data_IF_646447731441
#
_entry.id   IF_646447731441
#
_cell.length_a   1.000
_cell.length_b   1.000
_cell.length_c   1.000
_cell.angle_alpha   90.00
_cell.angle_beta   90.00
_cell.angle_gamma   90.00
#
_symmetry.space_group_name_H-M   'P 1'
#
loop_
_entity.id
_entity.type
_entity.pdbx_description
1 polymer ?
#
# COMPACT_ATOMS: atom_id res chain seq x y z
N UNK A 1 -37.85 -12.66 -3.06
CA UNK A 1 -36.78 -12.90 -2.60
C UNK A 1 -35.21 -12.58 -2.59
N UNK A 2 -34.83 -11.03 -2.67
CA UNK A 2 -33.47 -10.75 -2.62
C UNK A 2 -33.27 -9.79 -1.50
N UNK A 3 -33.80 -9.71 -1.01
CA UNK A 3 -33.72 -8.30 0.41
C UNK A 3 -32.43 -9.05 1.52
N UNK A 4 -32.59 -10.57 1.88
CA UNK A 4 -31.69 -11.20 2.76
C UNK A 4 -30.19 -11.03 2.74
N UNK A 5 -30.27 -11.14 1.20
CA UNK A 5 -28.40 -11.60 1.32
C UNK A 5 -27.77 -10.74 1.04
N UNK A 6 -28.04 -9.20 0.72
CA UNK A 6 -27.80 -8.30 0.46
C UNK A 6 -27.35 -7.20 2.07
N UNK A 7 -28.48 -7.25 2.80
CA UNK A 7 -28.49 -7.08 4.30
C UNK A 7 -27.77 -8.03 5.03
N UNK A 8 -27.45 -9.44 5.09
CA UNK A 8 -25.98 -10.26 5.38
C UNK A 8 -24.98 -10.09 5.20
N UNK A 9 -24.64 -9.89 3.35
CA UNK A 9 -23.61 -9.51 3.30
C UNK A 9 -23.13 -7.90 4.02
N UNK A 10 -23.77 -7.28 4.02
CA UNK A 10 -23.25 -6.04 4.56
C UNK A 10 -23.11 -6.16 6.17
N UNK A 11 -23.63 -6.78 6.50
CA UNK A 11 -23.55 -7.13 8.40
C UNK A 11 -22.06 -7.92 8.05
N UNK A 12 -21.85 -8.44 7.32
CA UNK A 12 -20.74 -9.64 7.13
C UNK A 12 -19.58 -8.42 6.75
N UNK A 13 -19.94 -8.10 5.95
CA UNK A 13 -18.27 -6.96 5.94
C UNK A 13 -18.42 -5.85 6.81
N UNK A 14 -19.58 -5.71 7.46
CA UNK A 14 -19.21 -4.32 9.24
C UNK A 14 -18.48 -5.20 9.39
N UNK A 15 -18.97 -6.35 10.04
CA UNK A 15 -18.68 -7.19 11.05
C UNK A 15 -16.57 -7.19 10.82
N UNK A 16 -16.65 -8.13 9.58
CA UNK A 16 -14.90 -7.76 8.81
C UNK A 16 -14.25 -6.80 8.87
N UNK A 17 -14.48 -5.78 8.54
CA UNK A 17 -14.10 -4.12 8.68
C UNK A 17 -13.97 -3.39 10.29
N UNK A 18 -14.96 -3.90 11.18
CA UNK A 18 -14.70 -3.84 12.59
C UNK A 18 -13.37 -4.57 13.22
N UNK A 19 -13.68 -5.75 12.99
CA UNK A 19 -12.53 -6.88 13.93
C UNK A 19 -11.03 -6.51 13.12
N UNK A 20 -11.27 -6.15 11.94
CA UNK A 20 -10.00 -5.60 10.92
C UNK A 20 -9.47 -4.32 11.65
N UNK A 21 -10.30 -3.11 11.93
CA UNK A 21 -10.12 -2.22 12.92
C UNK A 21 -9.72 -2.13 14.02
N UNK A 22 -9.78 -3.02 14.93
CA UNK A 22 -9.62 -3.30 16.29
C UNK A 22 -7.92 -4.32 16.52
N UNK A 23 -7.99 -4.76 15.70
CA UNK A 23 -6.64 -5.87 15.33
C UNK A 23 -5.18 -4.67 14.95
N UNK A 24 -5.52 -4.25 14.26
CA UNK A 24 -5.08 -2.75 13.81
C UNK A 24 -4.82 -1.89 15.18
N UNK A 25 -5.57 -1.61 15.62
CA UNK A 25 -5.58 -0.65 16.65
C UNK A 25 -4.88 -1.25 17.90
N UNK A 26 -5.09 -2.59 18.14
CA UNK A 26 -4.56 -2.85 19.29
C UNK A 26 -2.75 -3.80 19.15
N UNK A 27 -2.46 -3.73 17.63
CA UNK A 27 -0.88 -3.67 17.17
C UNK A 27 -0.88 -5.16 17.20
N UNK A 28 -2.13 -5.80 16.85
CA UNK A 28 -2.49 -7.38 17.07
C UNK A 28 -2.10 -8.40 15.78
N UNK A 29 -0.99 -7.80 15.30
CA UNK A 29 -0.70 -8.91 14.00
C UNK A 29 -0.56 -10.42 13.89
N UNK A 30 -0.03 -10.51 15.07
CA UNK A 30 -0.05 -12.38 14.47
C UNK A 30 -1.18 -12.85 14.03
N UNK A 31 -2.36 -12.23 15.10
CA UNK A 31 -3.62 -13.08 14.96
C UNK A 31 -4.01 -12.47 13.58
N UNK A 32 -3.93 -10.92 13.82
CA UNK A 32 -4.17 -10.31 12.01
C UNK A 32 -3.96 -11.66 10.84
N UNK A 33 -2.78 -11.55 10.92
CA UNK A 33 -2.08 -12.80 10.00
C UNK A 33 -2.12 -14.30 10.21
N UNK A 34 -2.82 -14.56 11.05
CA UNK A 34 -3.24 -16.01 11.59
C UNK A 34 -4.77 -16.32 11.01
N UNK A 35 -5.58 -14.50 11.09
CA UNK A 35 -6.75 -15.01 10.59
C UNK A 35 -6.83 -14.91 8.83
N UNK A 36 -5.94 -14.13 8.02
CA UNK A 36 -5.52 -14.29 6.82
C UNK A 36 -5.30 -15.54 6.52
N UNK A 37 -4.11 -16.31 6.92
CA UNK A 37 -3.90 -17.63 6.45
C UNK A 37 -4.77 -18.44 6.55
N UNK A 38 -5.83 -18.38 7.83
CA UNK A 38 -6.99 -19.34 8.01
C UNK A 38 -8.24 -19.13 7.02
N UNK A 39 -8.30 -18.29 6.23
CA UNK A 39 -8.99 -17.40 5.36
C UNK A 39 -10.09 -17.01 6.50
N UNK A 40 -10.56 -16.70 7.48
CA UNK A 40 -11.40 -16.28 8.47
C UNK A 40 -11.55 -15.17 7.86
N UNK A 41 -10.67 -14.07 7.56
CA UNK A 41 -10.43 -12.67 7.35
C UNK A 41 -10.20 -12.41 5.98
N UNK A 42 -10.63 -12.17 5.01
CA UNK A 42 -10.12 -11.55 3.88
C UNK A 42 -8.91 -10.66 3.84
N UNK A 43 -7.49 -10.96 3.43
CA UNK A 43 -6.06 -10.18 3.05
C UNK A 43 -6.49 -8.78 2.77
N UNK A 44 -7.80 -8.57 1.99
CA UNK A 44 -7.92 -7.53 1.00
C UNK A 44 -8.79 -6.61 2.06
N UNK A 45 -9.63 -6.61 3.16
CA UNK A 45 -10.47 -6.32 3.70
C UNK A 45 -9.52 -5.01 4.30
N UNK A 46 -10.62 -3.99 4.50
CA UNK A 46 -10.24 -2.20 4.03
C UNK A 46 -10.77 -2.03 5.85
N UNK A 47 -10.18 -0.60 6.10
CA UNK A 47 -11.10 0.04 7.29
C UNK A 47 -12.12 0.83 6.39
N UNK A 48 -12.92 1.66 7.37
CA UNK A 48 -13.65 2.73 7.03
C UNK A 48 -13.50 3.66 6.19
N UNK A 49 -11.85 3.97 6.08
CA UNK A 49 -11.56 4.90 4.90
C UNK A 49 -10.71 4.03 4.09
N UNK A 50 -11.07 2.63 3.68
CA UNK A 50 -10.98 1.81 2.51
C UNK A 50 -8.72 1.67 2.71
N UNK A 51 -8.49 1.83 3.72
CA UNK A 51 -7.25 1.36 4.13
C UNK A 51 -6.70 -0.04 4.18
N UNK A 52 -6.42 -0.81 3.99
CA UNK A 52 -5.81 -2.53 3.81
C UNK A 52 -5.17 -2.21 4.86
N UNK A 53 -4.46 -3.47 5.26
CA UNK A 53 -3.48 -3.99 6.30
C UNK A 53 -2.21 -3.30 5.93
N UNK A 54 -1.85 -3.73 4.33
CA UNK A 54 -0.17 -3.18 4.35
C UNK A 54 -0.16 -1.61 4.28
N UNK A 55 -1.10 -0.72 4.87
CA UNK A 55 -1.49 0.83 4.76
C UNK A 55 -0.54 0.74 6.16
N UNK A 56 -1.41 -0.14 6.75
CA UNK A 56 -1.50 0.04 8.48
C UNK A 56 0.24 -0.47 8.78
N UNK A 57 0.66 -1.85 8.00
CA UNK A 57 2.27 -2.00 8.22
C UNK A 57 3.09 -1.05 7.83
N UNK A 58 3.03 -0.81 6.56
CA UNK A 58 3.65 0.65 6.72
C UNK A 58 3.97 1.76 7.49
N UNK A 59 2.42 2.17 8.05
CA UNK A 59 2.59 3.58 8.80
C UNK A 59 3.46 3.17 10.12
N UNK A 60 2.99 1.89 10.30
CA UNK A 60 3.65 1.32 11.39
C UNK A 60 5.48 0.35 11.58
N UNK A 61 5.94 1.07 10.04
CA UNK A 61 7.33 0.08 10.07
C UNK A 61 7.20 -1.39 10.34
N UNK A 62 6.64 -1.99 10.37
CA UNK A 62 6.23 -3.24 10.43
C UNK A 62 7.03 -4.27 9.53
N UNK A 63 8.39 -4.00 9.12
CA UNK A 63 8.83 -4.74 7.88
C UNK A 63 8.45 -6.40 7.75
N UNK A 64 8.33 -7.31 8.81
CA UNK A 64 8.25 -8.54 8.78
C UNK A 64 6.76 -8.39 8.43
N UNK A 65 5.70 -7.62 8.98
CA UNK A 65 4.29 -7.76 8.99
C UNK A 65 4.00 -7.49 6.92
N UNK A 66 5.03 -6.56 6.81
CA UNK A 66 4.61 -6.32 5.20
C UNK A 66 5.18 -7.20 4.32
N UNK A 67 6.23 -8.21 4.76
CA UNK A 67 6.96 -8.94 4.25
C UNK A 67 5.42 -10.37 3.50
N UNK A 68 5.05 -10.59 4.73
CA UNK A 68 4.05 -11.85 5.13
C UNK A 68 2.64 -11.34 4.05
N UNK A 69 2.71 -9.83 4.44
CA UNK A 69 1.26 -9.71 3.46
C UNK A 69 1.16 -9.56 1.82
N UNK A 70 2.48 -9.25 1.46
CA UNK A 70 3.13 -9.63 -0.18
C UNK A 70 2.98 -11.12 -0.27
N UNK A 71 3.57 -11.97 0.71
CA UNK A 71 3.51 -13.52 -0.05
C UNK A 71 2.24 -13.54 0.42
N UNK A 72 1.16 -13.18 1.00
CA UNK A 72 -0.03 -13.60 1.47
C UNK A 72 -1.05 -12.70 -0.11
N UNK A 73 -0.24 -12.16 -1.06
CA UNK A 73 -0.54 -11.69 -2.28
C UNK A 73 -1.87 -10.54 -2.00
N UNK A 74 -1.60 -9.53 -1.22
CA UNK A 74 -2.37 -8.52 -0.75
C UNK A 74 -2.53 -7.23 -1.92
N UNK A 75 -3.81 -6.60 -1.88
CA UNK A 75 -3.42 -5.48 -2.98
C UNK A 75 -2.74 -4.67 -2.88
N UNK A 76 -1.96 -4.19 -3.64
CA UNK A 76 -0.81 -2.99 -3.57
C UNK A 76 -1.83 -1.36 -3.47
N UNK A 77 -2.48 -1.44 -4.07
CA UNK A 77 -3.53 -0.17 -3.52
C UNK A 77 -3.44 -0.24 -1.88
N UNK A 78 -2.81 0.60 -1.21
CA UNK A 78 -2.93 0.64 -0.02
C UNK A 78 -4.32 1.24 1.24
N UNK A 79 -5.04 2.44 -0.28
CA UNK A 79 -6.12 3.09 -0.02
C UNK A 79 -6.59 3.12 -1.25
N UNK A 80 -8.07 3.95 -1.60
CA UNK A 80 -8.34 4.08 -2.87
C UNK A 80 -7.19 5.24 -3.42
N UNK A 81 -6.86 4.61 -4.45
CA UNK A 81 -5.83 5.35 -5.53
C UNK A 81 -4.68 6.09 -5.10
N UNK A 82 -3.97 4.84 -4.10
CA UNK A 82 -2.46 5.24 -3.73
C UNK A 82 -1.79 3.61 -3.55
N UNK A 83 -1.18 3.40 -4.17
CA UNK A 83 -0.03 2.44 -4.10
C UNK A 83 0.88 2.43 -3.03
N UNK A 84 1.05 1.40 -2.97
CA UNK A 84 2.04 1.27 -1.87
C UNK A 84 3.51 1.53 -1.78
N UNK A 85 3.97 1.88 -3.13
CA UNK A 85 5.09 2.76 -3.27
C UNK A 85 5.67 3.67 -3.36
N UNK A 86 4.03 4.49 -3.87
CA UNK A 86 3.56 5.76 -3.65
C UNK A 86 3.46 6.33 -2.11
N UNK A 87 2.95 5.67 -1.93
CA UNK A 87 3.19 5.77 0.00
C UNK A 87 3.85 5.76 0.69
N UNK A 88 4.34 4.64 0.16
CA UNK A 88 6.32 4.81 1.16
C UNK A 88 7.32 6.16 0.73
N UNK A 89 6.80 6.52 -0.59
CA UNK A 89 7.18 8.11 -1.30
C UNK A 89 6.73 9.16 -0.05
N UNK A 90 5.41 9.14 -0.37
CA UNK A 90 4.50 9.87 0.40
C UNK A 90 5.40 10.40 1.82
N UNK A 91 5.70 9.15 2.58
CA UNK A 91 6.01 9.11 3.96
C UNK A 91 7.56 9.18 4.21
N UNK A 92 8.15 9.69 2.85
CA UNK A 92 9.66 9.79 3.10
C UNK A 92 10.63 8.77 3.47
N UNK A 93 10.34 7.60 3.31
CA UNK A 93 10.15 6.32 3.85
C UNK A 93 11.57 5.02 3.23
N UNK A 94 12.56 5.48 3.28
CA UNK A 94 13.71 4.74 2.56
C UNK A 94 13.55 3.22 3.51
N UNK A 95 13.30 2.94 4.74
CA UNK A 95 12.92 1.80 5.16
C UNK A 95 12.21 0.78 4.10
N UNK A 96 11.11 1.87 4.40
CA UNK A 96 10.03 0.44 3.92
C UNK A 96 10.20 0.87 2.45
N UNK A 97 10.47 2.18 1.58
CA UNK A 97 10.94 1.67 0.28
C UNK A 97 11.87 0.27 -0.46
N UNK A 98 12.96 0.39 0.83
CA UNK A 98 13.76 -1.00 0.41
C UNK A 98 13.02 -2.30 0.45
N UNK A 99 12.26 -2.37 2.07
CA UNK A 99 11.60 -3.53 2.24
C UNK A 99 10.32 -3.75 1.01
N UNK A 100 9.81 -2.90 0.59
CA UNK A 100 9.04 -3.39 -0.90
C UNK A 100 9.58 -3.73 -1.82
N UNK A 101 10.53 -3.10 -2.03
CA UNK A 101 11.76 -3.40 -3.11
C UNK A 101 12.09 -4.77 -3.15
N UNK A 102 13.13 -5.47 -1.86
CA UNK A 102 13.30 -6.41 -1.58
C UNK A 102 12.25 -7.70 -1.77
N UNK A 103 10.64 -6.99 -1.48
CA UNK A 103 9.73 -8.32 -1.90
C UNK A 103 9.00 -8.01 -3.02
N UNK A 104 9.81 -7.82 -3.90
CA UNK A 104 9.65 -7.91 -5.71
C UNK A 104 8.97 -7.07 -6.11
N UNK A 105 8.19 -5.77 -5.28
CA UNK A 105 7.70 -4.72 -5.70
C UNK A 105 8.29 -3.73 -6.74
N UNK A 106 8.02 -3.39 -8.12
CA UNK A 106 8.44 -2.75 -9.12
C UNK A 106 8.44 -1.51 -8.35
N UNK A 107 10.01 -0.38 -8.43
CA UNK A 107 9.83 0.70 -8.76
C UNK A 107 9.35 1.87 -9.41
N UNK A 108 8.92 1.20 -10.44
CA UNK A 108 8.51 2.53 -11.64
C UNK A 108 7.10 1.99 -12.01
N UNK A 109 6.38 1.42 -10.65
CA UNK A 109 4.61 1.52 -10.64
C UNK A 109 4.24 2.13 -11.52
N UNK A 110 2.95 2.45 -12.14
CA UNK A 110 2.70 3.42 -12.20
C UNK A 110 1.15 3.78 -12.03
N UNK A 111 0.60 4.83 -11.72
CA UNK A 111 -0.80 4.95 -10.97
C UNK A 111 -1.71 5.46 -12.37
N UNK A 112 -3.12 5.74 -11.76
CA UNK A 112 -4.52 5.89 -13.27
C UNK A 112 -4.08 7.11 -13.68
N UNK A 113 -3.00 7.96 -13.73
CA UNK A 113 -2.43 9.06 -14.11
C UNK A 113 -1.40 8.94 -14.65
N UNK A 114 -1.07 7.75 -14.85
CA UNK A 114 0.70 7.36 -14.95
C UNK A 114 1.54 8.34 -14.36
N UNK A 115 1.89 8.28 -12.83
CA UNK A 115 2.82 9.33 -12.40
C UNK A 115 3.50 7.70 -11.74
N UNK A 116 4.98 8.22 -11.80
CA UNK A 116 5.85 7.49 -11.29
C UNK A 116 5.59 7.45 -9.91
N UNK A 117 6.70 6.90 -8.89
CA UNK A 117 6.94 7.10 -7.70
C UNK A 117 7.79 8.01 -7.63
N UNK A 118 9.05 7.88 -8.38
CA UNK A 118 10.04 8.95 -8.83
C UNK A 118 9.63 10.34 -8.77
N UNK A 119 8.52 10.71 -9.62
CA UNK A 119 8.05 12.20 -9.99
C UNK A 119 7.28 12.52 -9.11
N UNK A 120 6.30 11.83 -8.13
CA UNK A 120 5.80 11.82 -6.56
C UNK A 120 6.89 12.43 -5.59
N UNK A 121 8.36 11.53 -5.99
CA UNK A 121 9.19 12.02 -4.83
C UNK A 121 9.61 13.92 -5.29
N UNK A 122 9.64 14.01 -6.65
CA UNK A 122 10.29 15.01 -6.80
C UNK A 122 9.39 16.10 -6.78
N UNK A 123 8.38 16.10 -7.04
CA UNK A 123 6.70 16.69 -6.97
C UNK A 123 6.66 17.25 -5.46
N UNK A 124 6.69 16.20 -4.28
CA UNK A 124 6.56 16.50 -2.85
C UNK A 124 7.84 16.99 -2.22
N UNK A 125 8.75 17.04 -2.90
CA UNK A 125 9.99 17.22 -2.19
C UNK A 125 10.74 16.14 -1.47
N UNK A 126 10.67 14.93 -1.49
CA UNK A 126 10.80 13.64 -0.64
C UNK A 126 12.39 13.22 -0.74
N UNK A 127 13.23 13.93 -0.55
CA UNK A 127 14.69 14.14 -0.72
C UNK A 127 15.12 12.65 -0.55
N UNK A 128 14.89 11.72 0.74
CA UNK A 128 15.69 10.54 0.93
C UNK A 128 14.91 9.47 -0.47
N UNK A 129 13.61 9.69 -0.64
CA UNK A 129 12.71 8.70 -1.69
C UNK A 129 13.39 9.09 -2.90
N UNK A 130 13.68 10.48 -3.37
CA UNK A 130 14.41 11.17 -4.66
C UNK A 130 15.83 9.74 -4.69
N UNK A 131 16.90 10.21 -4.03
CA UNK A 131 17.93 9.33 -3.76
C UNK A 131 18.20 8.02 -3.76
N UNK A 132 16.89 7.01 -2.98
CA UNK A 132 16.92 5.88 -2.95
C UNK A 132 16.65 5.56 -4.35
N UNK A 133 14.99 5.84 -4.84
CA UNK A 133 15.05 5.80 -6.19
C UNK A 133 15.91 5.97 -7.19
N UNK A 134 16.67 6.97 -7.49
CA UNK A 134 17.71 7.05 -8.42
C UNK A 134 18.71 6.15 -8.20
N UNK A 135 19.07 5.94 -7.07
CA UNK A 135 20.52 5.03 -6.38
C UNK A 135 19.90 3.42 -6.84
N UNK A 136 18.70 3.42 -7.71
CA UNK A 136 18.00 1.70 -7.53
C UNK A 136 17.79 1.82 -9.10
N UNK A 137 17.83 2.72 -10.18
CA UNK A 137 17.55 2.99 -11.77
C UNK A 137 16.51 3.45 -12.02
N UNK A 138 15.52 3.87 -11.27
CA UNK A 138 14.20 4.61 -11.39
C UNK A 138 14.19 4.96 -12.58
N UNK A 139 13.50 5.46 -13.62
CA UNK A 139 13.37 5.62 -14.86
C UNK A 139 13.02 7.23 -14.93
N UNK A 140 14.55 8.12 -15.12
CA UNK A 140 14.19 9.32 -15.22
C UNK A 140 13.42 9.88 -16.04
N UNK A 141 13.22 9.27 -17.72
CA UNK A 141 12.40 9.53 -19.22
C UNK A 141 11.29 9.53 -18.84
N UNK A 142 10.76 8.84 -18.16
CA UNK A 142 8.95 8.68 -18.27
C UNK A 142 8.15 9.70 -17.65
N UNK A 143 6.92 10.21 -18.57
CA UNK A 143 6.18 11.29 -18.60
C UNK A 143 4.52 10.81 -18.20
N UNK A 144 4.37 11.36 -17.40
CA UNK A 144 3.29 11.50 -16.77
C UNK A 144 2.18 12.15 -17.71
N UNK A 145 0.91 12.22 -17.54
CA UNK A 145 -0.43 12.57 -18.23
C UNK A 145 -0.31 13.97 -18.05
N UNK A 146 0.24 14.90 -17.55
CA UNK A 146 0.83 15.68 -17.13
C UNK A 146 2.03 16.58 -17.76
N UNK A 147 2.86 15.51 -18.62
CA UNK A 147 3.91 16.15 -18.82
C UNK A 147 4.86 16.51 -17.82
N UNK A 148 4.89 15.74 -16.55
CA UNK A 148 5.98 15.87 -15.81
C UNK A 148 6.97 14.59 -16.21
N UNK A 149 7.99 15.07 -16.04
CA UNK A 149 9.00 13.94 -16.24
C UNK A 149 10.18 14.28 -15.54
N UNK A 150 11.13 13.15 -14.59
CA UNK A 150 11.71 13.38 -13.47
C UNK A 150 13.01 13.90 -14.01
N UNK A 151 13.81 13.96 -15.37
CA UNK A 151 14.78 14.85 -16.11
C UNK A 151 14.31 16.09 -16.27
N UNK A 152 13.34 16.73 -16.05
CA UNK A 152 13.06 18.14 -16.32
C UNK A 152 12.42 18.38 -15.14
N UNK A 153 12.45 18.00 -13.99
CA UNK A 153 12.22 18.34 -12.63
C UNK A 153 12.98 18.28 -11.74
N UNK A 154 14.21 18.22 -12.09
CA UNK A 154 15.22 17.81 -11.23
C UNK A 154 16.22 18.69 -11.78
#
# INVERSE_FOLDING_TARGET
MCSNIFLNSKLNQKNSSTIFTELIENNSWDILIKMFSLRILDVNTRDCKGRNALYWAMLKNKADVIKILIDLNIDQFVSPNLLAMNFAVYLDNVKVLRCLKNCGLDLDVIDEVNTTPLIYAILYKKSNSIKFLLSNGADVNHEDFMGNCPKNLI
#
